data_IF_838905900569
#
_entry.id   IF_838905900569
#
_cell.length_a   1.000
_cell.length_b   1.000
_cell.length_c   1.000
_cell.angle_alpha   90.00
_cell.angle_beta   90.00
_cell.angle_gamma   90.00
#
_symmetry.space_group_name_H-M   'P 1'
#
loop_
_entity.id
_entity.type
_entity.pdbx_description
1 polymer ?
#
# COMPACT_ATOMS: atom_id res chain seq x y z
N UNK A 1 9.32 10.13 17.77
CA UNK A 1 8.06 10.35 17.99
C UNK A 1 6.77 9.44 17.06
N UNK A 2 6.30 9.16 18.08
CA UNK A 2 5.06 8.01 16.68
C UNK A 2 4.11 9.51 16.62
N UNK A 3 3.94 9.24 15.24
CA UNK A 3 3.15 9.78 14.14
C UNK A 3 2.00 9.67 14.45
N UNK A 4 0.67 10.36 15.01
CA UNK A 4 -0.30 9.90 15.46
C UNK A 4 -1.20 9.52 13.90
N UNK A 5 -2.33 8.47 13.45
CA UNK A 5 -3.07 8.16 12.70
C UNK A 5 -3.25 9.83 12.19
N UNK A 6 -3.68 10.43 12.53
CA UNK A 6 -4.33 11.63 12.02
C UNK A 6 -2.55 12.42 11.54
N UNK A 7 -1.99 12.30 11.55
CA UNK A 7 -0.60 12.81 10.57
C UNK A 7 -0.40 12.59 9.65
N UNK A 8 -0.64 11.34 9.43
CA UNK A 8 -0.55 10.84 7.61
C UNK A 8 -2.81 10.30 7.83
N UNK A 9 -2.90 11.57 7.58
CA UNK A 9 -3.93 11.50 6.78
C UNK A 9 -5.05 10.90 5.96
N UNK A 10 -6.42 10.47 6.12
CA UNK A 10 -7.17 9.76 5.15
C UNK A 10 -7.05 9.74 3.74
N UNK A 11 -5.87 10.58 3.16
CA UNK A 11 -5.38 11.30 1.79
C UNK A 11 -4.49 10.49 1.13
N UNK A 12 -3.70 9.52 2.19
CA UNK A 12 -2.06 8.79 1.72
C UNK A 12 -3.33 7.57 0.12
N UNK A 13 -2.93 7.87 -1.08
CA UNK A 13 -3.90 6.63 -2.22
C UNK A 13 -2.94 6.20 -2.68
N UNK A 14 -2.92 4.43 -2.28
CA UNK A 14 -2.18 3.72 -2.93
C UNK A 14 -1.98 3.69 -4.63
N UNK A 15 -0.88 3.03 -5.15
CA UNK A 15 -0.67 3.23 -6.45
C UNK A 15 -0.46 1.90 -6.80
N UNK A 16 -0.64 1.89 -8.24
CA UNK A 16 -0.69 0.80 -9.27
C UNK A 16 0.38 1.25 -10.65
N UNK A 17 1.01 -0.06 -11.27
CA UNK A 17 1.22 0.09 -12.22
C UNK A 17 0.96 -0.60 -13.43
N UNK A 18 -0.03 -0.09 -14.56
CA UNK A 18 -0.17 -0.97 -15.42
C UNK A 18 0.50 -2.15 -16.26
N UNK A 19 0.06 -3.15 -15.68
CA UNK A 19 1.07 -4.55 -16.92
C UNK A 19 2.14 -4.23 -18.18
N UNK A 20 1.16 -3.42 -19.31
CA UNK A 20 1.80 -2.66 -20.52
C UNK A 20 2.00 -1.28 -20.49
N UNK A 21 2.02 -0.50 -19.88
CA UNK A 21 1.82 0.55 -18.89
C UNK A 21 3.80 0.86 -19.29
N UNK A 22 3.58 2.71 -19.09
CA UNK A 22 5.40 3.03 -19.25
C UNK A 22 6.06 3.15 -18.07
N UNK A 23 5.28 2.30 -17.03
CA UNK A 23 6.42 2.28 -15.60
C UNK A 23 5.37 3.28 -14.71
N UNK A 24 4.83 4.36 -15.04
CA UNK A 24 4.16 5.52 -13.77
C UNK A 24 3.02 5.23 -13.26
N UNK A 25 3.73 4.73 -12.35
CA UNK A 25 2.30 4.95 -11.18
C UNK A 25 1.11 6.01 -11.19
N UNK A 26 -0.17 4.86 -11.38
CA UNK A 26 -1.43 5.62 -11.33
C UNK A 26 -2.01 5.58 -9.68
N UNK A 27 -2.70 6.87 -9.50
CA UNK A 27 -3.86 6.31 -8.29
C UNK A 27 -4.35 5.14 -8.68
N UNK A 28 -4.61 4.18 -7.70
CA UNK A 28 -5.30 3.10 -7.43
C UNK A 28 -6.74 3.73 -6.94
N UNK A 29 -7.89 3.58 -7.83
CA UNK A 29 -9.11 3.45 -7.51
C UNK A 29 -9.56 2.18 -6.24
N UNK A 30 -8.79 1.30 -6.17
CA UNK A 30 -9.44 0.45 -4.62
C UNK A 30 -8.49 1.13 -4.00
N UNK A 31 -9.07 0.88 -2.61
CA UNK A 31 -8.11 1.80 -1.21
C UNK A 31 -7.91 0.46 -0.98
N UNK A 32 -6.88 -0.34 -1.25
CA UNK A 32 -6.40 -1.67 -0.49
C UNK A 32 -5.10 -1.91 0.76
N UNK A 33 -4.21 -0.53 0.60
CA UNK A 33 -3.62 -0.74 2.05
C UNK A 33 -4.11 0.65 2.72
N UNK A 34 -3.90 -0.19 4.52
CA UNK A 34 -4.59 1.01 4.86
C UNK A 34 -3.65 0.85 6.30
N UNK A 35 -3.07 2.21 5.97
CA UNK A 35 -1.21 2.31 6.81
C UNK A 35 -2.09 2.76 8.56
N UNK A 36 -1.19 2.04 9.06
CA UNK A 36 -1.47 1.48 10.82
C UNK A 36 -0.59 2.55 11.60
N UNK A 37 0.46 2.29 11.36
CA UNK A 37 1.66 3.40 11.92
C UNK A 37 2.58 3.88 11.15
N UNK A 38 3.39 5.51 11.09
CA UNK A 38 4.55 5.35 10.61
C UNK A 38 5.51 6.46 11.79
N UNK A 39 6.78 6.08 11.52
CA UNK A 39 7.32 6.96 12.08
C UNK A 39 8.74 6.73 12.02
N UNK A 40 10.07 7.99 12.22
CA UNK A 40 11.15 7.99 11.68
C UNK A 40 12.25 7.54 13.19
N UNK A 41 12.92 7.54 12.81
CA UNK A 41 14.50 7.44 13.95
C UNK A 41 15.61 7.91 13.01
N UNK A 42 16.79 8.37 13.13
CA UNK A 42 18.17 8.63 12.93
C UNK A 42 18.40 7.75 11.66
N UNK A 43 18.02 6.02 11.82
CA UNK A 43 18.39 5.68 10.57
C UNK A 43 17.65 4.76 9.74
N UNK A 44 16.05 5.13 10.27
CA UNK A 44 15.31 4.23 9.15
C UNK A 44 13.69 5.10 9.58
N UNK A 45 12.62 4.75 8.46
CA UNK A 45 11.75 5.29 8.70
C UNK A 45 10.93 3.72 9.00
N UNK A 46 9.70 3.44 9.51
CA UNK A 46 8.90 2.66 9.62
C UNK A 46 7.73 2.48 9.53
N UNK A 47 6.68 2.07 7.95
CA UNK A 47 5.78 2.02 8.06
C UNK A 47 4.85 0.69 8.41
N UNK A 48 4.32 0.70 9.20
CA UNK A 48 3.56 -0.30 9.11
C UNK A 48 1.62 -0.68 8.63
N UNK A 49 1.30 -1.46 7.75
CA UNK A 49 0.23 -1.12 7.05
C UNK A 49 -1.20 -2.37 7.25
N UNK A 50 -1.56 -2.91 6.66
CA UNK A 50 -2.55 -3.84 6.09
C UNK A 50 -2.93 -4.08 4.97
N UNK A 51 -3.07 -4.92 4.41
CA UNK A 51 -3.86 -5.40 3.07
C UNK A 51 -4.34 -6.74 2.66
N UNK A 52 -5.92 -6.65 2.76
CA UNK A 52 -6.21 -8.07 2.59
C UNK A 52 -5.70 -9.26 1.90
N UNK A 53 -5.30 -10.09 2.00
CA UNK A 53 -5.07 -11.32 1.18
C UNK A 53 -5.89 -11.42 -0.34
N UNK A 54 -6.89 -11.61 -0.27
CA UNK A 54 -7.36 -11.07 -1.33
C UNK A 54 -8.44 -9.69 -1.21
N UNK A 55 -7.88 -8.68 -1.87
CA UNK A 55 -8.66 -7.26 -2.32
C UNK A 55 -9.87 -7.94 -3.27
N UNK A 56 -10.26 -8.49 -3.77
CA UNK A 56 -11.37 -8.52 -5.37
C UNK A 56 -10.90 -7.56 -5.72
N UNK A 57 -10.17 -6.72 -5.89
CA UNK A 57 -9.35 -6.19 -7.03
C UNK A 57 -8.43 -7.16 -8.15
N UNK A 58 -9.17 -7.51 -9.13
CA UNK A 58 -8.34 -8.84 -9.93
C UNK A 58 -8.23 -8.03 -11.32
N UNK A 59 -8.02 -6.29 -11.24
CA UNK A 59 -7.94 -5.94 -12.49
C UNK A 59 -6.25 -5.43 -12.57
N UNK A 60 -6.32 -5.07 -10.90
CA UNK A 60 -4.57 -4.23 -10.54
C UNK A 60 -3.85 -5.25 -9.41
N UNK A 61 -4.95 -6.16 -8.38
CA UNK A 61 -4.20 -6.59 -7.80
C UNK A 61 -3.52 -7.95 -7.73
N UNK A 62 -2.35 -8.75 -6.84
CA UNK A 62 -2.56 -10.63 -7.13
C UNK A 62 -2.63 -11.01 -5.88
N UNK A 63 -3.65 -11.95 -5.79
CA UNK A 63 -4.35 -12.69 -4.44
C UNK A 63 -2.55 -12.97 -3.48
N UNK A 64 -2.41 -12.67 -2.50
CA UNK A 64 -1.85 -13.47 -1.69
C UNK A 64 -1.67 -14.77 -1.26
N UNK A 65 -1.31 -15.97 -1.72
CA UNK A 65 -2.06 -17.20 -1.47
C UNK A 65 -0.44 -17.69 -0.77
N UNK A 66 -0.69 -19.01 -0.10
CA UNK A 66 0.69 -19.78 -0.15
C UNK A 66 0.98 -20.32 -1.27
N UNK A 67 1.11 -20.17 -2.51
CA UNK A 67 1.69 -20.36 -3.81
C UNK A 67 2.21 -18.92 -4.32
N UNK A 68 1.51 -17.43 -3.84
CA UNK A 68 2.23 -16.10 -4.56
C UNK A 68 3.60 -16.32 -4.13
N UNK A 69 4.51 -16.26 -4.94
CA UNK A 69 5.98 -15.73 -4.96
C UNK A 69 6.01 -15.09 -6.09
N UNK A 70 7.15 -13.35 -5.79
CA UNK A 70 7.82 -12.68 -6.76
C UNK A 70 8.87 -13.39 -7.52
#
# INVERSE_FOLDING_TARGET
MELLPSVFGDSDSDRHVKKHGNGEPLVDSSQDYVLLLGYENQTHTVLRFKRKLDTCDVAYDVPITSKTTY
#
